data_IF_747953628808
#
_entry.id   IF_747953628808
#
_cell.length_a   1.000
_cell.length_b   1.000
_cell.length_c   1.000
_cell.angle_alpha   90.00
_cell.angle_beta   90.00
_cell.angle_gamma   90.00
#
_symmetry.space_group_name_H-M   'P 1'
#
loop_
_entity.id
_entity.type
_entity.pdbx_description
1 polymer ?
#
# COMPACT_ATOMS: atom_id res chain seq x y z
N UNK A 1 34.64 35.00 -80.94
CA UNK A 1 33.41 34.63 -80.44
C UNK A 1 33.42 33.29 -79.96
N UNK A 2 33.42 33.02 -78.64
CA UNK A 2 33.45 31.75 -78.17
C UNK A 2 32.34 31.95 -76.79
N UNK A 3 31.22 31.28 -77.47
CA UNK A 3 30.01 31.02 -76.37
C UNK A 3 30.86 30.28 -74.70
N UNK A 4 30.68 31.03 -73.70
CA UNK A 4 31.30 29.90 -72.85
C UNK A 4 29.68 29.33 -72.11
N UNK A 5 30.53 28.04 -71.73
CA UNK A 5 29.42 26.87 -71.17
C UNK A 5 28.93 27.01 -69.84
N UNK A 6 28.07 27.12 -68.93
CA UNK A 6 27.29 27.36 -67.55
C UNK A 6 27.39 25.60 -66.91
N UNK A 7 28.39 25.52 -66.11
CA UNK A 7 27.94 24.15 -65.37
C UNK A 7 26.79 24.35 -64.64
N UNK A 8 26.05 22.82 -64.88
CA UNK A 8 25.01 22.51 -64.06
C UNK A 8 25.26 22.42 -62.69
N UNK A 9 24.85 22.97 -61.85
CA UNK A 9 25.18 22.39 -60.26
C UNK A 9 23.81 21.69 -59.95
N UNK A 10 24.27 19.98 -60.25
CA UNK A 10 23.45 18.95 -59.55
C UNK A 10 23.16 19.34 -57.75
N UNK A 11 21.98 19.66 -57.37
CA UNK A 11 21.15 19.47 -56.03
C UNK A 11 21.11 18.65 -55.47
N UNK A 12 21.96 18.07 -54.74
CA UNK A 12 21.37 16.38 -53.93
C UNK A 12 20.37 16.61 -52.68
N UNK A 13 19.20 16.65 -53.27
CA UNK A 13 18.76 16.78 -51.61
C UNK A 13 18.60 15.57 -50.76
N UNK A 14 19.56 15.61 -49.95
CA UNK A 14 19.65 14.72 -49.04
C UNK A 14 17.98 14.60 -48.11
N UNK A 15 17.27 13.89 -48.23
CA UNK A 15 16.30 13.48 -47.31
C UNK A 15 16.17 12.48 -46.09
N UNK A 16 16.47 13.63 -44.94
CA UNK A 16 16.92 13.19 -43.21
C UNK A 16 15.35 12.39 -43.24
N UNK A 17 15.52 11.16 -43.58
CA UNK A 17 14.27 10.16 -42.93
C UNK A 17 14.54 10.05 -41.06
N UNK A 18 13.86 11.01 -40.28
CA UNK A 18 13.91 11.06 -38.80
C UNK A 18 12.75 9.75 -38.77
N UNK A 19 13.48 8.56 -38.34
CA UNK A 19 13.19 7.33 -37.48
C UNK A 19 12.71 8.12 -36.10
N UNK A 20 11.13 8.33 -36.33
CA UNK A 20 10.76 8.48 -34.53
C UNK A 20 10.84 7.12 -33.97
N UNK A 21 11.50 6.54 -33.36
CA UNK A 21 11.55 5.65 -32.65
C UNK A 21 10.75 5.70 -31.41
N UNK A 22 9.82 4.99 -31.77
CA UNK A 22 8.41 4.71 -30.66
C UNK A 22 9.59 4.01 -29.63
N UNK A 23 9.59 4.73 -28.68
CA UNK A 23 9.95 3.86 -27.34
C UNK A 23 9.31 3.19 -26.84
N UNK A 24 9.17 1.92 -26.74
CA UNK A 24 7.81 1.59 -25.88
C UNK A 24 7.78 2.18 -24.51
N UNK A 25 6.50 2.82 -24.21
CA UNK A 25 6.23 3.25 -22.97
C UNK A 25 6.39 2.32 -22.23
N UNK A 26 7.42 2.63 -21.13
CA UNK A 26 7.64 1.35 -20.14
C UNK A 26 6.53 1.52 -19.16
N UNK A 27 5.87 0.29 -19.06
CA UNK A 27 4.60 -0.03 -18.58
C UNK A 27 4.83 0.93 -16.85
N UNK A 28 3.94 1.70 -16.59
CA UNK A 28 4.22 2.16 -15.22
C UNK A 28 4.33 1.30 -14.19
N UNK A 29 4.95 1.55 -13.15
CA UNK A 29 4.67 0.49 -11.95
C UNK A 29 3.23 1.19 -11.19
N UNK A 30 2.52 -0.48 -10.89
CA UNK A 30 1.56 -0.15 -10.21
C UNK A 30 1.27 -0.28 -8.71
N UNK A 31 0.49 0.80 -8.10
CA UNK A 31 0.38 0.21 -6.72
C UNK A 31 -0.59 0.17 -6.11
N UNK A 32 -1.28 -1.18 -5.87
CA UNK A 32 -2.34 -1.56 -5.23
C UNK A 32 -2.58 -0.54 -3.71
N UNK A 33 -4.17 -0.82 -3.36
CA UNK A 33 -4.12 0.51 -2.08
C UNK A 33 -5.01 -0.28 -1.93
N UNK A 34 -5.00 -0.87 -0.20
CA UNK A 34 -5.82 -1.82 0.49
C UNK A 34 -6.33 -1.25 1.93
N UNK A 35 -7.67 -0.64 1.63
CA UNK A 35 -8.29 0.20 3.04
C UNK A 35 -8.28 -1.12 4.89
N UNK A 36 -8.29 -0.64 5.57
CA UNK A 36 -8.66 -0.79 6.76
C UNK A 36 -9.84 -1.66 6.96
N UNK A 37 -9.78 -2.38 8.15
CA UNK A 37 -11.53 -3.08 8.80
C UNK A 37 -12.49 -1.72 9.21
N UNK A 38 -13.58 -2.12 8.71
CA UNK A 38 -14.87 -0.85 8.32
C UNK A 38 -14.52 0.33 7.84
N UNK A 39 -13.40 0.08 6.52
CA UNK A 39 -13.42 1.37 5.70
C UNK A 39 -14.14 0.60 4.51
N UNK A 40 -13.71 1.62 3.27
CA UNK A 40 -14.52 0.99 1.85
C UNK A 40 -12.69 1.62 1.08
N UNK A 41 -12.89 1.30 -0.38
CA UNK A 41 -12.02 2.37 -0.40
C UNK A 41 -11.73 3.71 -1.26
N UNK A 42 -12.92 4.23 -0.50
CA UNK A 42 -13.11 5.38 -0.85
C UNK A 42 -12.21 6.30 0.37
N UNK A 43 -11.87 5.53 1.51
CA UNK A 43 -11.06 6.12 2.29
C UNK A 43 -9.59 6.22 2.52
N UNK A 44 -9.34 5.63 1.22
CA UNK A 44 -7.99 6.08 0.43
C UNK A 44 -7.82 6.52 -0.78
N UNK A 45 -8.82 7.27 -1.05
CA UNK A 45 -9.08 8.31 -2.49
C UNK A 45 -8.21 9.49 -2.58
N UNK A 46 -7.50 9.50 -1.52
CA UNK A 46 -6.72 11.01 -1.40
C UNK A 46 -5.05 10.62 -1.73
N UNK A 47 -4.55 9.18 -1.09
CA UNK A 47 -3.83 8.56 -1.58
C UNK A 47 -3.40 8.06 -3.15
N UNK A 48 -4.75 7.69 -3.66
CA UNK A 48 -5.06 7.34 -4.63
C UNK A 48 -4.20 8.43 -5.55
N UNK A 49 -4.96 9.71 -5.69
CA UNK A 49 -5.17 10.93 -6.18
C UNK A 49 -3.79 11.29 -6.82
N UNK A 50 -2.67 11.30 -5.14
CA UNK A 50 -1.78 11.24 -4.89
C UNK A 50 -0.57 10.52 -5.50
N UNK A 51 -0.85 9.93 -5.61
CA UNK A 51 0.02 8.59 -6.37
C UNK A 51 0.06 8.90 -7.74
N UNK A 52 -1.38 9.01 -8.32
CA UNK A 52 -1.68 8.75 -9.49
C UNK A 52 -0.93 10.38 -10.25
N UNK A 53 -0.56 11.45 -9.85
CA UNK A 53 0.07 12.44 -10.01
C UNK A 53 1.16 12.41 -10.19
N UNK A 54 1.90 11.56 -8.99
CA UNK A 54 3.55 10.89 -9.29
C UNK A 54 3.70 9.78 -10.24
N UNK A 55 2.67 9.38 -11.07
CA UNK A 55 2.78 8.62 -12.06
C UNK A 55 2.99 7.51 -12.01
N UNK A 56 2.37 6.77 -10.87
CA UNK A 56 2.28 5.66 -10.86
C UNK A 56 0.29 5.22 -11.24
N UNK A 57 0.14 3.76 -11.87
CA UNK A 57 -0.88 3.38 -12.23
C UNK A 57 -1.58 2.38 -10.82
N UNK A 58 -2.70 3.68 -10.39
CA UNK A 58 -3.00 3.04 -8.95
C UNK A 58 -4.20 2.09 -8.82
N UNK A 59 -4.54 1.14 -8.24
CA UNK A 59 -5.28 0.43 -7.75
C UNK A 59 -5.75 0.57 -6.63
N UNK A 60 -7.19 0.81 -6.49
CA UNK A 60 -8.05 1.35 -5.25
C UNK A 60 -9.49 0.30 -4.81
N UNK A 61 -8.37 -0.89 -4.07
CA UNK A 61 -9.27 -2.34 -4.63
C UNK A 61 -10.60 -2.11 -3.70
N UNK A 62 -11.57 -2.44 -4.21
CA UNK A 62 -12.95 -2.08 -2.93
C UNK A 62 -13.57 -3.78 -2.92
N UNK A 63 -13.22 -3.79 -1.09
CA UNK A 63 -13.53 -5.35 -1.07
C UNK A 63 -14.58 -4.89 0.47
N UNK A 64 -15.15 -6.24 1.00
CA UNK A 64 -16.57 -5.89 2.21
C UNK A 64 -15.39 -6.43 3.18
N UNK A 65 -14.62 -5.53 3.91
CA UNK A 65 -13.33 -5.57 4.66
C UNK A 65 -14.34 -6.71 6.14
N UNK A 66 -15.48 -6.99 6.28
CA UNK A 66 -16.04 -7.68 7.61
C UNK A 66 -17.11 -8.75 7.03
N UNK A 67 -16.91 -9.09 5.91
CA UNK A 67 -17.45 -10.54 5.63
C UNK A 67 -16.96 -11.37 5.74
N UNK A 68 -15.76 -11.73 5.49
CA UNK A 68 -14.92 -12.85 5.58
C UNK A 68 -14.25 -12.72 6.37
N UNK A 69 -13.30 -14.20 6.92
CA UNK A 69 -12.41 -13.95 7.64
C UNK A 69 -10.70 -13.33 6.71
N UNK A 70 -9.27 -12.98 7.09
CA UNK A 70 -8.37 -12.80 6.88
C UNK A 70 -7.64 -13.41 5.67
N UNK A 71 -7.80 -14.49 5.75
CA UNK A 71 -7.46 -15.87 4.89
C UNK A 71 -8.12 -15.67 3.29
N UNK A 72 -9.20 -15.52 3.44
CA UNK A 72 -10.44 -15.39 1.98
C UNK A 72 -10.12 -13.94 1.46
N UNK A 73 -10.41 -13.09 2.66
CA UNK A 73 -9.94 -11.34 2.23
C UNK A 73 -8.59 -11.09 1.30
N UNK A 74 -7.83 -11.53 2.30
CA UNK A 74 -6.28 -11.55 1.66
C UNK A 74 -6.72 -12.29 0.18
N UNK A 75 -6.80 -13.65 -0.20
CA UNK A 75 -6.79 -13.83 -1.69
C UNK A 75 -7.69 -13.29 -2.31
N UNK A 76 -8.84 -12.38 -2.15
CA UNK A 76 -10.14 -12.08 -2.66
C UNK A 76 -9.22 -10.53 -3.25
N UNK A 77 -8.78 -9.52 -2.06
CA UNK A 77 -8.53 -8.20 -2.35
C UNK A 77 -7.23 -7.91 -2.82
N UNK A 78 -6.04 -9.11 -2.62
CA UNK A 78 -4.86 -8.92 -3.22
C UNK A 78 -4.90 -8.85 -4.73
N UNK A 79 -5.48 -10.51 -4.84
CA UNK A 79 -5.37 -10.85 -6.05
C UNK A 79 -6.46 -10.42 -6.96
N UNK A 80 -7.63 -9.65 -6.68
CA UNK A 80 -7.91 -8.54 -7.51
C UNK A 80 -6.90 -7.24 -7.92
N UNK A 81 -6.55 -6.74 -6.88
CA UNK A 81 -5.35 -5.68 -7.23
C UNK A 81 -4.37 -6.43 -8.47
N UNK A 82 -3.72 -7.41 -8.40
CA UNK A 82 -2.48 -8.26 -8.77
C UNK A 82 -3.44 -8.06 -10.24
N UNK A 83 -4.43 -8.66 -10.28
CA UNK A 83 -4.76 -8.69 -11.84
C UNK A 83 -5.64 -7.38 -12.29
N UNK A 84 -5.41 -6.33 -11.80
CA UNK A 84 -6.10 -4.95 -12.43
C UNK A 84 -4.70 -4.35 -12.87
N UNK A 85 -3.50 -4.50 -11.94
CA UNK A 85 -2.26 -4.21 -12.18
C UNK A 85 -1.69 -5.19 -13.43
N UNK A 86 -2.21 -5.84 -14.24
CA UNK A 86 -1.85 -6.82 -15.25
C UNK A 86 -0.43 -7.03 -15.71
N UNK A 87 0.01 -6.63 -16.62
CA UNK A 87 1.16 -6.38 -16.79
C UNK A 87 2.55 -5.43 -15.98
N UNK A 88 2.22 -4.72 -15.44
CA UNK A 88 2.88 -3.51 -15.02
C UNK A 88 4.55 -4.58 -14.36
N UNK A 89 5.23 -3.40 -15.11
CA UNK A 89 6.78 -4.19 -13.95
C UNK A 89 6.86 -4.71 -12.90
N UNK A 90 6.61 -3.65 -12.12
CA UNK A 90 6.55 -4.15 -10.45
C UNK A 90 5.14 -3.32 -10.12
N UNK A 91 4.92 -4.05 -9.11
CA UNK A 91 3.63 -4.15 -8.27
C UNK A 91 3.96 -3.53 -6.93
N UNK A 92 3.52 -2.72 -6.26
CA UNK A 92 4.02 -1.82 -4.94
C UNK A 92 2.33 -2.33 -4.13
N UNK A 93 2.50 -2.21 -2.63
CA UNK A 93 1.63 -1.70 -2.13
C UNK A 93 1.50 -0.86 -1.45
N UNK A 94 0.44 -0.16 -0.82
CA UNK A 94 0.10 0.61 0.09
C UNK A 94 -1.02 0.59 0.97
N UNK A 95 -1.23 0.14 1.95
CA UNK A 95 -1.58 -0.44 3.02
C UNK A 95 -2.66 0.41 3.94
N UNK A 96 -3.66 0.39 4.66
CA UNK A 96 -3.95 0.78 5.99
C UNK A 96 -4.73 -0.01 6.93
N UNK A 97 -3.66 -0.51 8.07
CA UNK A 97 -4.67 -0.99 9.19
C UNK A 97 -4.44 -2.58 8.88
N UNK A 98 -5.74 -3.44 8.77
CA UNK A 98 -5.94 -4.68 8.63
C UNK A 98 -5.48 -4.80 7.11
N UNK A 99 -5.52 -3.95 5.88
CA UNK A 99 -4.70 -4.27 4.99
C UNK A 99 -3.25 -4.35 4.68
N UNK A 100 -2.75 -4.18 5.51
CA UNK A 100 -1.19 -4.43 5.49
C UNK A 100 -1.31 -5.85 6.10
N UNK A 101 -2.14 -6.78 7.11
CA UNK A 101 -2.21 -7.92 7.37
C UNK A 101 -2.83 -8.72 5.95
N UNK A 102 -3.78 -8.37 5.49
CA UNK A 102 -3.70 -8.79 4.19
C UNK A 102 -2.87 -9.05 2.94
N UNK A 103 -1.76 -8.44 3.01
CA UNK A 103 -0.85 -8.51 1.76
C UNK A 103 -0.04 -9.61 2.59
N UNK A 104 0.80 -9.24 3.99
CA UNK A 104 1.16 -10.43 4.75
C UNK A 104 0.78 -11.86 4.91
N UNK A 105 -0.70 -11.94 4.56
CA UNK A 105 -1.71 -13.03 4.97
C UNK A 105 -1.53 -13.93 3.62
N UNK A 106 -1.48 -13.37 2.60
CA UNK A 106 -0.96 -13.49 1.14
C UNK A 106 -0.20 -14.25 0.89
N UNK A 107 1.32 -13.27 0.90
CA UNK A 107 2.44 -13.87 0.76
C UNK A 107 3.25 -14.76 2.11
N UNK A 108 2.12 -15.16 2.70
CA UNK A 108 2.44 -16.75 3.91
C UNK A 108 2.24 -17.55 2.60
N UNK A 109 1.66 -17.72 1.80
CA UNK A 109 1.34 -18.95 1.06
C UNK A 109 1.57 -18.68 -0.48
N UNK A 110 1.72 -16.92 -1.05
CA UNK A 110 1.65 -16.90 -2.11
C UNK A 110 3.08 -16.15 -3.20
N UNK A 111 3.72 -16.54 -4.00
CA UNK A 111 4.86 -15.34 -4.18
C UNK A 111 4.26 -14.35 -5.09
N UNK A 112 4.93 -13.00 -5.19
CA UNK A 112 4.28 -12.16 -6.39
C UNK A 112 5.84 -11.73 -6.86
N UNK A 113 6.38 -12.66 -8.13
CA UNK A 113 6.97 -12.29 -9.09
C UNK A 113 7.72 -10.94 -8.99
N UNK A 114 7.09 -10.18 -9.38
CA UNK A 114 7.02 -8.30 -9.65
C UNK A 114 6.59 -7.89 -8.37
N UNK A 115 6.52 -7.93 -7.10
CA UNK A 115 6.58 -7.09 -5.79
C UNK A 115 7.47 -6.59 -5.80
N UNK A 116 7.34 -4.83 -5.67
CA UNK A 116 8.63 -4.11 -5.05
C UNK A 116 8.13 -3.91 -3.64
N UNK A 117 7.70 -2.11 -3.25
CA UNK A 117 7.93 -1.99 -2.12
C UNK A 117 6.27 -2.08 -1.26
N UNK A 118 6.28 -2.71 -0.21
CA UNK A 118 5.12 -2.37 0.39
C UNK A 118 5.04 -1.21 1.32
N UNK A 119 4.40 -0.30 1.74
CA UNK A 119 4.13 0.61 2.62
C UNK A 119 2.96 0.27 3.43
N UNK A 120 3.20 0.31 4.94
CA UNK A 120 1.62 -0.03 5.60
C UNK A 120 1.58 0.81 6.51
N UNK A 121 0.28 1.91 6.72
CA UNK A 121 -0.15 2.84 7.35
C UNK A 121 -1.01 2.10 8.40
N UNK A 122 -0.29 2.07 10.12
CA UNK A 122 -0.62 1.91 11.16
C UNK A 122 -0.61 0.63 11.59
N UNK A 123 -0.34 -0.83 10.62
CA UNK A 123 -1.26 -2.17 10.88
C UNK A 123 -1.05 -2.50 12.04
N UNK A 124 -1.52 -3.41 12.52
CA UNK A 124 -2.10 -4.28 13.92
C UNK A 124 -0.45 -5.60 13.77
N UNK A 125 0.63 -5.17 13.59
CA UNK A 125 1.51 -6.64 12.65
C UNK A 125 1.48 -7.10 14.46
N UNK A 126 1.13 -7.21 15.25
CA UNK A 126 1.10 -7.59 16.66
C UNK A 126 0.13 -7.86 16.95
N UNK A 127 -1.13 -7.66 16.64
CA UNK A 127 -2.67 -7.63 16.82
C UNK A 127 -3.10 -6.07 17.27
N UNK A 128 -4.38 -5.98 17.76
CA UNK A 128 -4.64 -5.02 18.30
C UNK A 128 -5.36 -5.12 19.75
N UNK A 129 -5.28 -4.71 20.69
CA UNK A 129 -5.32 -4.31 22.17
C UNK A 129 -6.57 -4.22 22.12
N UNK A 130 -7.39 -2.92 21.13
CA UNK A 130 -8.94 -2.43 21.18
C UNK A 130 -9.65 -3.61 20.79
N UNK A 131 -9.35 -4.30 19.96
CA UNK A 131 -9.80 -6.03 19.71
C UNK A 131 -10.17 -6.83 20.59
N UNK A 132 -9.44 -7.05 21.38
CA UNK A 132 -8.87 -7.48 23.03
C UNK A 132 -10.20 -7.49 23.91
N UNK A 133 -9.91 -5.80 23.94
CA UNK A 133 -11.26 -5.63 25.01
C UNK A 133 -12.50 -5.24 24.25
N UNK A 134 -12.95 -5.07 22.67
CA UNK A 134 -14.44 -5.37 22.64
C UNK A 134 -14.44 -6.84 22.08
N UNK A 135 -14.08 -7.80 21.86
CA UNK A 135 -14.24 -8.92 20.97
C UNK A 135 -15.50 -10.24 22.24
N UNK A 136 -15.71 -9.90 23.61
CA UNK A 136 -16.65 -10.49 24.24
C UNK A 136 -17.62 -9.21 24.63
N UNK A 137 -18.05 -8.41 23.51
CA UNK A 137 -19.23 -7.46 23.76
C UNK A 137 -20.64 -7.75 23.04
N UNK A 138 -21.74 -8.06 23.60
CA UNK A 138 -22.65 -8.61 22.80
C UNK A 138 -22.76 -7.64 21.22
N UNK A 139 -22.54 -8.40 20.48
CA UNK A 139 -22.90 -7.91 19.00
C UNK A 139 -21.66 -7.58 18.49
N UNK A 140 -20.53 -7.63 18.88
CA UNK A 140 -19.28 -7.31 18.39
C UNK A 140 -19.10 -7.81 17.27
N UNK A 141 -19.20 -9.43 17.30
CA UNK A 141 -18.74 -10.64 16.38
C UNK A 141 -20.15 -10.36 14.76
N UNK A 142 -21.09 -9.67 15.68
CA UNK A 142 -21.81 -9.12 14.00
C UNK A 142 -21.16 -8.08 13.25
N UNK A 143 -20.60 -6.96 13.99
CA UNK A 143 -20.17 -6.00 13.77
C UNK A 143 -18.79 -5.65 13.21
N UNK A 144 -17.66 -6.39 14.08
CA UNK A 144 -16.92 -6.70 12.98
C UNK A 144 -16.44 -7.90 12.34
N UNK A 145 -17.45 -8.68 12.11
CA UNK A 145 -17.05 -9.87 11.22
C UNK A 145 -15.99 -10.95 11.49
N UNK A 146 -15.72 -11.83 10.77
CA UNK A 146 -14.78 -12.81 11.00
C UNK A 146 -13.14 -12.38 10.95
N UNK A 147 -13.16 -11.50 10.56
CA UNK A 147 -11.69 -11.09 10.25
C UNK A 147 -11.39 -10.15 11.39
N UNK A 148 -12.69 -8.76 12.11
CA UNK A 148 -12.25 -8.25 13.02
C UNK A 148 -11.45 -9.31 14.58
N UNK A 149 -12.15 -10.70 14.27
CA UNK A 149 -11.68 -11.73 15.57
C UNK A 149 -10.78 -11.74 15.24
N UNK A 150 -10.13 -11.47 14.50
CA UNK A 150 -8.72 -12.43 13.90
C UNK A 150 -7.94 -11.60 14.56
N UNK A 151 -7.62 -10.32 14.54
CA UNK A 151 -7.10 -8.72 14.54
C UNK A 151 -6.65 -8.85 15.62
N UNK A 152 -6.53 -9.70 17.21
CA UNK A 152 -6.59 -9.82 18.59
C UNK A 152 -5.17 -9.57 19.02
N UNK A 153 -4.27 -9.82 19.85
CA UNK A 153 -2.95 -9.53 20.62
C UNK A 153 -2.60 -11.34 21.07
N UNK A 154 -3.70 -12.12 20.44
CA UNK A 154 -3.41 -13.52 21.38
C UNK A 154 -2.50 -14.32 20.20
N UNK A 155 -1.92 -15.41 21.26
CA UNK A 155 -0.80 -16.07 20.12
C UNK A 155 -1.62 -16.74 18.63
N UNK A 156 -3.12 -17.37 19.00
CA UNK A 156 -3.51 -17.53 18.13
C UNK A 156 -4.13 -16.46 16.87
N UNK A 157 -3.81 -15.11 17.04
CA UNK A 157 -4.33 -14.07 16.03
C UNK A 157 -3.70 -14.04 15.10
N UNK A 158 -4.21 -14.17 13.42
CA UNK A 158 -3.26 -13.86 12.57
C UNK A 158 -1.75 -13.05 12.50
N UNK A 159 -2.10 -11.51 12.88
CA UNK A 159 -1.05 -11.09 13.20
C UNK A 159 -0.10 -11.68 13.61
N UNK A 160 0.26 -12.32 14.76
CA UNK A 160 1.03 -12.86 15.46
C UNK A 160 1.42 -14.40 14.87
N UNK A 161 0.74 -14.90 14.13
CA UNK A 161 0.90 -16.07 13.55
C UNK A 161 1.68 -16.28 12.26
N UNK A 162 1.62 -15.03 11.59
CA UNK A 162 2.34 -14.46 10.59
C UNK A 162 3.64 -14.56 10.12
N UNK A 163 4.54 -14.38 11.89
CA UNK A 163 5.92 -14.23 11.92
C UNK A 163 6.36 -13.24 11.31
N UNK A 164 8.36 -13.10 11.20
CA UNK A 164 8.41 -12.46 10.15
C UNK A 164 8.06 -11.82 8.64
N UNK A 165 8.74 -10.61 7.98
CA UNK A 165 8.68 -10.63 6.40
C UNK A 165 10.11 -10.99 6.01
N UNK A 166 9.68 -11.06 4.64
CA UNK A 166 10.87 -11.54 3.62
C UNK A 166 10.82 -10.39 2.55
N UNK A 167 9.91 -9.11 2.64
CA UNK A 167 10.32 -8.49 1.46
C UNK A 167 10.32 -7.07 1.77
N UNK A 168 10.74 -6.05 0.98
CA UNK A 168 10.85 -4.89 1.10
C UNK A 168 9.92 -3.99 2.32
N UNK A 169 9.57 -3.26 3.31
CA UNK A 169 8.51 -2.93 4.39
C UNK A 169 8.98 -1.51 5.05
N UNK A 170 8.27 -0.72 4.55
CA UNK A 170 8.19 0.33 5.46
C UNK A 170 7.00 0.50 6.30
N UNK A 171 6.81 0.97 7.32
CA UNK A 171 5.56 1.03 8.13
C UNK A 171 5.51 2.67 8.41
N UNK A 172 4.60 3.45 8.98
CA UNK A 172 4.19 4.18 8.97
C UNK A 172 3.04 3.92 10.45
N UNK A 173 3.81 4.52 11.40
CA UNK A 173 2.89 4.61 12.79
C UNK A 173 2.47 5.80 13.30
N UNK A 174 1.16 5.85 13.73
CA UNK A 174 0.84 7.58 14.08
C UNK A 174 0.79 7.01 15.58
N UNK A 175 1.06 8.62 16.47
CA UNK A 175 1.34 8.60 17.66
C UNK A 175 0.92 9.75 18.29
N UNK A 176 -0.67 10.09 17.36
CA UNK A 176 -2.14 10.81 18.06
C UNK A 176 -3.27 9.89 18.21
N UNK A 177 -4.03 10.62 19.35
CA UNK A 177 -5.38 9.87 19.30
C UNK A 177 -6.51 10.43 19.59
N UNK A 178 -7.75 10.72 18.62
CA UNK A 178 -8.49 11.19 19.10
C UNK A 178 -9.24 11.00 20.38
N UNK A 179 -9.08 9.35 20.55
CA UNK A 179 -10.06 8.98 21.76
C UNK A 179 -9.21 8.47 23.14
N UNK A 180 -8.77 9.46 24.04
CA UNK A 180 -8.07 9.61 24.96
C UNK A 180 -8.32 8.48 26.27
N UNK A 181 -9.69 8.08 26.27
CA UNK A 181 -10.25 6.57 26.97
C UNK A 181 -9.92 5.37 26.28
N UNK A 182 -9.98 5.45 24.95
CA UNK A 182 -8.93 3.70 24.30
C UNK A 182 -7.46 3.73 24.48
N UNK A 183 -7.05 4.99 24.57
CA UNK A 183 -5.31 5.25 23.99
C UNK A 183 -5.05 4.93 26.00
N UNK A 184 -5.75 4.77 27.01
CA UNK A 184 -5.44 4.49 28.12
C UNK A 184 -4.98 2.67 28.09
N UNK A 185 -5.96 2.20 27.44
CA UNK A 185 -6.08 0.50 26.94
C UNK A 185 -4.89 -0.03 25.97
N UNK A 186 -4.28 1.27 25.50
CA UNK A 186 -2.67 0.64 24.39
C UNK A 186 -1.32 1.18 25.08
N UNK A 187 -0.57 0.15 25.13
CA UNK A 187 0.65 0.32 25.45
C UNK A 187 1.77 1.33 24.80
N UNK A 188 1.72 2.48 25.46
CA UNK A 188 2.81 3.28 25.20
C UNK A 188 2.30 4.51 24.21
N UNK A 189 2.36 4.83 23.45
CA UNK A 189 1.94 5.64 22.26
C UNK A 189 1.50 5.25 21.66
N UNK A 190 0.34 5.77 20.84
CA UNK A 190 -0.98 5.22 20.00
C UNK A 190 -1.26 6.22 18.65
N UNK A 191 -1.98 5.57 17.96
CA UNK A 191 -2.97 5.87 16.99
C UNK A 191 -4.14 6.48 17.48
N UNK A 192 -4.59 5.93 18.34
CA UNK A 192 -5.83 5.52 19.15
C UNK A 192 -6.59 4.00 18.41
N UNK A 193 -6.38 3.34 17.65
CA UNK A 193 -6.30 2.23 17.70
C UNK A 193 -5.35 0.86 17.60
N UNK A 194 -4.04 1.68 17.60
CA UNK A 194 -3.09 0.24 17.62
C UNK A 194 -1.71 1.06 17.65
N UNK A 195 -1.15 0.63 18.91
CA UNK A 195 0.52 1.26 19.57
C UNK A 195 1.51 1.19 18.54
N UNK A 196 2.18 2.02 18.39
CA UNK A 196 3.22 2.05 18.22
C UNK A 196 4.19 0.62 17.63
N UNK A 197 4.22 0.33 19.18
CA UNK A 197 4.96 -0.77 18.99
C UNK A 197 4.18 -2.27 18.49
N UNK A 198 3.05 -1.90 18.53
CA UNK A 198 1.89 -2.94 17.83
C UNK A 198 2.34 -3.17 16.10
N UNK A 199 2.59 -1.87 15.47
CA UNK A 199 2.85 -2.12 14.36
C UNK A 199 4.06 -2.78 13.96
N UNK A 200 5.20 -2.91 14.87
CA UNK A 200 6.69 -3.42 14.32
C UNK A 200 6.36 -4.61 13.70
N UNK A 201 6.99 -5.11 13.01
CA UNK A 201 7.60 -6.92 13.03
C UNK A 201 8.84 -7.29 11.99
N UNK A 202 9.47 -8.03 12.81
CA UNK A 202 10.73 -8.33 12.65
C UNK A 202 10.85 -8.52 10.84
N UNK A 203 11.94 -7.72 10.42
CA UNK A 203 12.32 -8.17 8.69
C UNK A 203 11.50 -6.48 7.78
N UNK A 204 10.86 -5.87 8.83
CA UNK A 204 10.81 -4.87 8.04
C UNK A 204 12.26 -3.63 8.14
N UNK A 205 12.44 -3.35 7.06
CA UNK A 205 13.33 -2.24 6.50
C UNK A 205 13.05 -0.47 7.14
N UNK A 206 11.90 -0.21 7.33
CA UNK A 206 12.03 0.92 8.24
C UNK A 206 10.50 1.32 8.83
N UNK A 207 10.51 1.84 9.77
CA UNK A 207 9.67 1.96 10.69
C UNK A 207 9.67 4.19 11.13
N UNK A 208 8.85 4.69 10.86
CA UNK A 208 8.35 5.83 11.06
C UNK A 208 7.42 6.36 11.85
N UNK A 209 7.50 7.21 13.33
CA UNK A 209 6.84 7.12 13.34
C UNK A 209 5.93 9.18 13.28
N UNK A 210 4.61 9.33 13.22
CA UNK A 210 4.38 10.32 12.48
C UNK A 210 3.00 10.58 13.58
N UNK A 211 3.17 12.03 13.81
CA UNK A 211 2.26 12.97 14.79
C UNK A 211 0.96 12.61 14.04
N UNK A 212 -0.04 11.95 13.47
CA UNK A 212 -0.96 11.59 13.27
C UNK A 212 -1.83 10.25 13.60
N UNK A 213 -2.90 10.32 13.58
CA UNK A 213 -3.85 9.47 14.00
C UNK A 213 -4.56 8.29 12.80
N UNK A 214 -4.87 7.14 13.65
CA UNK A 214 -5.19 6.34 12.68
C UNK A 214 -6.50 5.94 11.64
N UNK A 215 -7.23 7.00 12.16
CA UNK A 215 -8.21 7.38 11.14
C UNK A 215 -8.36 8.71 10.02
N UNK A 216 -7.13 8.80 10.02
CA UNK A 216 -6.44 9.85 8.91
C UNK A 216 -5.82 9.93 8.44
N UNK A 217 -4.73 9.03 8.79
CA UNK A 217 -3.27 8.65 8.54
C UNK A 217 -3.45 8.98 6.74
N UNK A 218 -4.02 8.20 6.18
CA UNK A 218 -4.03 7.54 4.72
C UNK A 218 -4.64 8.88 3.92
N UNK A 219 -4.79 10.52 5.19
CA UNK A 219 -5.19 11.42 3.90
C UNK A 219 -4.47 12.56 4.18
N UNK A 220 -3.45 12.46 5.26
CA UNK A 220 -2.62 13.24 5.67
C UNK A 220 -1.34 13.50 4.32
N UNK A 221 -1.37 14.99 4.22
CA UNK A 221 0.03 15.12 3.43
C UNK A 221 1.27 14.83 3.27
N UNK A 222 1.87 14.97 4.62
CA UNK A 222 3.01 14.05 5.39
C UNK A 222 2.85 12.79 5.02
N UNK A 223 2.11 12.25 5.90
CA UNK A 223 2.02 10.72 5.23
C UNK A 223 2.33 10.34 4.08
N UNK A 224 1.68 10.78 3.30
CA UNK A 224 1.21 10.84 1.56
C UNK A 224 2.91 11.06 0.93
N UNK A 225 3.91 12.36 1.40
CA UNK A 225 5.11 12.56 0.91
C UNK A 225 5.76 11.38 1.26
N UNK A 226 5.64 10.36 2.99
CA UNK A 226 6.46 9.72 3.01
C UNK A 226 6.36 8.51 2.46
N UNK A 227 5.39 7.90 2.06
CA UNK A 227 4.82 6.96 1.20
C UNK A 227 5.33 7.27 0.07
N UNK A 228 5.26 8.34 -0.82
CA UNK A 228 5.61 8.83 -2.29
C UNK A 228 7.40 8.34 -2.14
N UNK A 229 8.22 8.99 -0.43
CA UNK A 229 9.30 8.89 -0.68
C UNK A 229 10.29 7.66 -0.86
N UNK A 230 9.23 6.70 0.13
CA UNK A 230 9.23 5.20 0.48
C UNK A 230 9.02 4.56 -0.80
N UNK A 231 8.29 4.54 -1.47
CA UNK A 231 8.45 3.89 -2.79
C UNK A 231 9.24 4.30 -3.72
N UNK A 232 9.89 5.73 -3.38
CA UNK A 232 10.90 5.66 -4.77
C UNK A 232 12.01 5.13 -4.46
N UNK A 233 12.49 5.23 -3.14
CA UNK A 233 14.19 5.29 -2.38
C UNK A 233 13.94 3.85 -1.29
N UNK A 234 13.11 3.08 -0.82
CA UNK A 234 12.90 2.22 -0.29
C UNK A 234 13.62 2.34 1.48
N UNK A 235 13.45 3.25 1.99
CA UNK A 235 14.10 4.03 3.36
C UNK A 235 13.31 5.18 3.91
#
# INVERSE_FOLDING_TARGET
MTLGSLPMLFRIAVSMCVLLACTPLAADDCVVLLHGLFRTENSMNRMEKSLNEASYDVKNVAYESTREPVDVLAEEAVGMGLEECGNANVIHFVTHSMGGILVRQYLEKNDIDRLGRVVMLGPPNQGSEVIDRYVDWPGFDWFSGPAGLQLGTGEASVPRALGPVEFNLGIIAGNRTLNPILSRTLPGKDDGKVSVESTRVEGMDDHLEMPVTHVFMMRDEEVIEQVLFYLEHGY
#
